data_IF_029279303520
#
_entry.id   IF_029279303520
#
_cell.length_a   1.000
_cell.length_b   1.000
_cell.length_c   1.000
_cell.angle_alpha   90.00
_cell.angle_beta   90.00
_cell.angle_gamma   90.00
#
_symmetry.space_group_name_H-M   'P 1'
#
loop_
_entity.id
_entity.type
_entity.pdbx_description
1 polymer ?
#
# COMPACT_ATOMS: atom_id res chain seq x y z
N UNK A 1 -13.83 -17.63 -21.06
CA UNK A 1 -14.76 -17.19 -19.33
C UNK A 1 -13.34 -16.83 -19.38
N UNK A 2 -13.38 -15.29 -18.35
CA UNK A 2 -12.61 -14.60 -17.75
C UNK A 2 -11.83 -14.81 -16.70
N UNK A 3 -11.45 -15.96 -15.94
CA UNK A 3 -11.04 -16.20 -14.59
C UNK A 3 -10.54 -15.01 -13.58
N UNK A 4 -11.11 -14.29 -12.92
CA UNK A 4 -11.07 -13.34 -12.36
C UNK A 4 -9.71 -12.61 -12.29
N UNK A 5 -9.12 -11.70 -13.11
CA UNK A 5 -8.27 -10.95 -12.92
C UNK A 5 -8.42 -10.17 -11.51
N UNK A 6 -7.53 -10.08 -10.79
CA UNK A 6 -7.57 -8.64 -9.65
C UNK A 6 -7.58 -7.54 -10.25
N UNK A 7 -8.45 -6.49 -10.86
CA UNK A 7 -8.39 -5.80 -11.76
C UNK A 7 -8.57 -4.22 -10.40
N UNK A 8 -8.59 -4.37 -9.51
CA UNK A 8 -8.06 -3.38 -8.24
C UNK A 8 -7.18 -3.76 -7.09
N UNK A 9 -6.17 -3.00 -7.07
CA UNK A 9 -5.18 -3.32 -6.13
C UNK A 9 -5.19 -2.20 -5.38
N UNK A 10 -4.51 -2.58 -3.66
CA UNK A 10 -3.90 -1.34 -3.18
C UNK A 10 -2.21 -1.36 -3.54
N UNK A 11 -1.85 -0.09 -3.45
CA UNK A 11 -0.33 0.01 -4.18
C UNK A 11 0.39 0.72 -2.40
N UNK A 12 1.33 -0.21 -2.01
CA UNK A 12 2.06 0.04 -0.98
C UNK A 12 2.78 1.20 -0.94
N UNK A 13 3.20 2.12 0.03
CA UNK A 13 4.34 2.84 0.26
C UNK A 13 5.76 2.73 -0.90
N UNK A 14 6.06 1.83 -0.50
CA UNK A 14 7.50 1.02 -1.13
C UNK A 14 7.57 1.38 -2.46
N UNK A 15 6.39 1.02 -3.12
CA UNK A 15 5.97 0.46 -4.72
C UNK A 15 6.39 2.19 -5.13
N UNK A 16 5.63 3.61 -4.53
CA UNK A 16 5.48 4.79 -4.94
C UNK A 16 6.68 5.86 -5.13
N UNK A 17 7.14 5.11 -3.73
CA UNK A 17 8.78 5.89 -2.96
C UNK A 17 9.79 5.39 -4.55
N UNK A 18 9.78 3.98 -4.36
CA UNK A 18 10.47 3.58 -5.57
C UNK A 18 9.96 4.21 -7.57
N UNK A 19 9.13 4.62 -7.55
CA UNK A 19 8.79 5.46 -8.54
C UNK A 19 9.17 6.74 -8.81
N UNK A 20 8.86 7.25 -7.04
CA UNK A 20 9.84 8.50 -7.78
C UNK A 20 11.22 8.94 -7.57
N UNK A 21 12.04 7.80 -7.20
CA UNK A 21 13.29 7.58 -7.20
C UNK A 21 13.99 7.04 -8.57
N UNK A 22 13.10 6.29 -8.98
CA UNK A 22 13.67 5.71 -10.21
C UNK A 22 14.10 7.27 -11.57
N UNK A 23 14.93 7.01 -12.34
CA UNK A 23 15.09 7.86 -13.50
C UNK A 23 14.45 7.54 -14.95
N UNK A 24 13.41 6.25 -14.55
CA UNK A 24 13.22 5.60 -15.82
C UNK A 24 11.05 5.26 -15.31
N UNK A 25 11.22 6.56 -14.69
CA UNK A 25 9.48 6.85 -14.29
C UNK A 25 8.62 6.17 -15.13
N UNK A 26 8.35 5.52 -16.45
CA UNK A 26 7.65 5.68 -17.33
C UNK A 26 7.58 3.85 -17.30
N UNK A 27 8.54 3.18 -16.94
CA UNK A 27 8.44 2.03 -16.50
C UNK A 27 8.93 1.03 -15.29
N UNK A 28 8.61 2.41 -14.21
CA UNK A 28 8.50 2.10 -13.17
C UNK A 28 7.54 0.90 -12.86
N UNK A 29 7.13 -0.17 -11.32
CA UNK A 29 6.15 -1.03 -11.48
C UNK A 29 4.98 -0.41 -10.99
N UNK A 30 5.20 1.08 -10.38
CA UNK A 30 3.67 1.53 -10.31
C UNK A 30 2.99 1.99 -11.86
N UNK A 31 3.87 2.26 -12.55
CA UNK A 31 3.58 2.69 -14.10
C UNK A 31 2.60 1.39 -14.54
N UNK A 32 3.53 0.56 -14.38
CA UNK A 32 3.19 -0.55 -15.49
C UNK A 32 1.64 -1.42 -14.86
N UNK A 33 1.55 -1.48 -13.32
CA UNK A 33 0.33 -1.35 -12.45
C UNK A 33 -0.82 -0.26 -13.06
N UNK A 34 -0.61 0.68 -13.00
CA UNK A 34 -1.37 1.30 -13.63
C UNK A 34 -2.19 1.26 -15.40
N UNK A 35 -1.34 0.54 -16.01
CA UNK A 35 -1.71 -0.43 -17.26
C UNK A 35 -2.05 -1.75 -17.03
N UNK A 36 -1.66 -2.20 -16.16
CA UNK A 36 -2.25 -3.78 -15.75
C UNK A 36 -3.80 -4.10 -15.15
N UNK A 37 -4.01 -2.55 -14.31
CA UNK A 37 -4.96 -2.88 -13.17
C UNK A 37 -6.12 -1.74 -13.33
N UNK A 38 -7.35 -2.31 -13.44
CA UNK A 38 -8.37 -1.32 -13.59
C UNK A 38 -8.53 0.10 -12.76
N UNK A 39 -7.66 -0.58 -11.55
CA UNK A 39 -8.01 0.81 -10.09
C UNK A 39 -7.14 0.72 -9.04
N UNK A 40 -6.23 1.74 -9.02
CA UNK A 40 -5.15 1.18 -7.77
C UNK A 40 -5.44 2.59 -6.62
N UNK A 41 -5.57 1.92 -5.68
CA UNK A 41 -6.06 2.79 -4.18
C UNK A 41 -4.48 2.67 -3.50
N UNK A 42 -4.38 4.21 -2.71
CA UNK A 42 -3.50 3.88 -1.08
C UNK A 42 -4.04 4.29 -0.47
N UNK A 43 -3.77 3.89 0.73
CA UNK A 43 -4.23 4.32 2.56
C UNK A 43 -3.36 5.93 2.69
N UNK A 44 -4.16 6.84 3.59
CA UNK A 44 -4.09 8.05 3.84
C UNK A 44 -2.58 7.58 5.00
N UNK A 45 -2.54 6.20 5.09
CA UNK A 45 -0.98 6.21 5.92
C UNK A 45 0.04 6.33 4.80
N UNK A 46 -0.04 6.00 3.72
CA UNK A 46 0.99 5.98 2.84
C UNK A 46 1.04 7.50 1.93
N UNK A 47 0.43 8.10 2.81
CA UNK A 47 0.41 9.92 2.29
C UNK A 47 1.09 10.51 3.34
N UNK A 48 0.83 10.10 4.22
CA UNK A 48 1.50 10.46 5.47
C UNK A 48 2.61 9.99 5.35
N UNK A 49 3.60 9.42 5.15
CA UNK A 49 4.87 8.54 5.28
C UNK A 49 5.24 9.34 3.86
N UNK A 50 4.73 9.67 2.91
CA UNK A 50 5.82 10.39 1.99
C UNK A 50 5.75 11.76 2.23
N UNK A 51 4.66 12.52 2.90
CA UNK A 51 4.53 14.15 2.82
C UNK A 51 5.88 14.13 4.59
N UNK A 52 5.73 13.02 5.24
CA UNK A 52 6.87 12.85 6.27
C UNK A 52 8.07 12.49 5.64
N UNK A 53 8.32 12.15 4.64
CA UNK A 53 9.97 11.64 4.33
C UNK A 53 10.10 13.73 3.30
N UNK A 54 9.10 14.11 2.73
CA UNK A 54 9.08 15.39 1.96
C UNK A 54 9.83 16.32 3.28
N UNK A 55 8.89 16.47 3.92
CA UNK A 55 8.77 17.56 5.38
C UNK A 55 10.01 17.47 5.47
N UNK A 56 11.10 15.83 5.97
CA UNK A 56 12.15 16.14 6.62
C UNK A 56 13.71 15.85 5.73
N UNK A 57 13.13 16.11 4.60
CA UNK A 57 14.25 16.32 3.51
C UNK A 57 14.17 17.98 3.10
N UNK A 58 13.38 18.68 3.92
CA UNK A 58 12.84 20.01 3.32
C UNK A 58 12.73 20.60 2.15
N UNK A 59 11.61 19.53 1.50
CA UNK A 59 11.40 19.44 0.24
C UNK A 59 9.98 19.53 0.13
N UNK A 60 8.98 19.80 -1.16
CA UNK A 60 7.73 19.67 -1.37
C UNK A 60 7.74 18.15 -1.76
N UNK A 61 6.59 17.18 -1.40
CA UNK A 61 6.93 15.73 -1.54
C UNK A 61 5.65 16.19 -3.67
N UNK A 62 5.99 15.17 -4.17
CA UNK A 62 5.86 14.75 -5.37
C UNK A 62 3.98 14.19 -5.27
N UNK A 63 3.58 14.01 -3.84
CA UNK A 63 2.12 13.11 -3.79
C UNK A 63 1.35 13.90 -5.28
N UNK A 64 1.05 14.89 -5.58
CA UNK A 64 -0.07 15.31 -6.34
C UNK A 64 0.39 15.32 -7.38
N UNK A 65 1.56 14.43 -8.28
CA UNK A 65 1.51 13.97 -9.59
C UNK A 65 0.82 12.64 -9.88
N UNK A 66 0.93 11.79 -8.59
CA UNK A 66 0.40 10.56 -8.96
C UNK A 66 -0.97 9.94 -8.25
N UNK A 67 -1.22 11.28 -7.81
CA UNK A 67 -2.88 11.22 -6.81
C UNK A 67 -4.07 11.08 -7.95
N UNK A 68 -3.77 12.00 -9.32
CA UNK A 68 -4.88 11.22 -10.06
C UNK A 68 -4.66 9.99 -10.91
N UNK A 69 -3.99 8.80 -10.36
CA UNK A 69 -3.77 8.16 -11.13
C UNK A 69 -4.82 6.86 -9.91
N UNK A 70 -4.51 7.21 -8.82
CA UNK A 70 -5.19 6.86 -7.81
C UNK A 70 -6.21 7.02 -7.03
N UNK A 71 -6.84 5.85 -5.99
CA UNK A 71 -8.01 6.49 -5.08
C UNK A 71 -7.28 6.06 -3.54
N UNK A 72 -7.44 7.76 -3.20
CA UNK A 72 -7.35 6.82 -0.97
C UNK A 72 -8.68 7.03 -0.73
N UNK A 73 -7.74 5.88 0.08
CA UNK A 73 -8.68 5.00 0.90
C UNK A 73 -8.53 5.29 2.27
N UNK A 74 -9.20 5.52 2.99
CA UNK A 74 -8.66 6.56 4.44
C UNK A 74 -8.97 5.67 5.61
N UNK A 75 -8.60 5.79 6.52
CA UNK A 75 -8.33 5.18 8.02
C UNK A 75 -9.70 5.82 8.96
N UNK A 76 -10.33 4.93 8.13
CA UNK A 76 -11.55 4.83 9.36
C UNK A 76 -12.06 4.05 10.49
N UNK A 77 -13.16 4.00 11.10
CA UNK A 77 -13.43 3.32 12.26
C UNK A 77 -13.44 2.00 11.83
N UNK A 78 -13.35 1.30 10.96
CA UNK A 78 -13.53 -0.18 10.63
C UNK A 78 -12.11 -0.15 10.28
N UNK A 79 -11.53 0.13 9.64
CA UNK A 79 -10.11 0.31 9.28
C UNK A 79 -9.47 0.40 10.55
N UNK A 80 -9.73 0.95 11.70
CA UNK A 80 -8.85 1.26 13.30
C UNK A 80 -9.09 -0.02 13.91
N UNK A 81 -10.47 -0.71 14.27
CA UNK A 81 -10.87 -1.92 14.52
C UNK A 81 -10.38 -3.27 13.87
N UNK A 82 -10.23 -2.83 12.63
CA UNK A 82 -9.16 -4.14 12.39
C UNK A 82 -7.78 -4.34 12.21
N UNK A 83 -7.38 -2.80 12.39
CA UNK A 83 -6.10 -3.06 12.82
C UNK A 83 -5.40 -3.54 13.86
N UNK A 84 -6.52 -2.67 15.44
CA UNK A 84 -6.47 -2.94 17.09
C UNK A 84 -5.97 -4.44 16.56
N UNK A 85 -7.00 -5.18 16.10
CA UNK A 85 -7.29 -6.60 16.14
C UNK A 85 -5.53 -7.37 15.49
N UNK A 86 -5.54 -7.17 14.21
CA UNK A 86 -4.62 -7.73 13.54
C UNK A 86 -2.99 -7.33 14.61
N UNK A 87 -2.79 -6.29 15.01
CA UNK A 87 -1.42 -5.49 15.53
C UNK A 87 -1.57 -6.86 17.01
N UNK A 88 -2.68 -6.80 17.36
CA UNK A 88 -2.79 -8.00 18.82
C UNK A 88 -2.57 -9.24 18.39
N UNK A 89 -2.71 -9.50 17.34
CA UNK A 89 -2.33 -11.02 16.91
C UNK A 89 -0.79 -10.92 16.96
N UNK A 90 -0.62 -9.96 16.06
CA UNK A 90 0.64 -9.92 15.44
C UNK A 90 1.88 -9.72 16.46
N UNK A 91 1.74 -9.30 17.49
CA UNK A 91 2.27 -8.96 18.96
C UNK A 91 2.61 -9.93 19.39
N UNK A 92 1.06 -10.71 19.53
CA UNK A 92 1.07 -12.57 20.24
C UNK A 92 2.18 -13.40 19.75
N UNK A 93 1.94 -13.30 18.41
CA UNK A 93 3.17 -14.02 17.78
C UNK A 93 4.55 -14.09 17.56
N UNK A 94 4.57 -13.01 18.04
CA UNK A 94 5.86 -12.52 18.27
C UNK A 94 6.55 -12.14 16.45
N UNK A 95 5.33 -10.95 15.91
CA UNK A 95 5.62 -11.13 14.39
C UNK A 95 5.52 -9.32 13.98
N UNK A 96 5.27 -8.72 14.90
CA UNK A 96 5.00 -7.03 14.73
C UNK A 96 5.56 -6.99 13.67
N UNK A 97 5.49 -6.37 12.63
CA UNK A 97 5.42 -5.22 11.55
C UNK A 97 5.31 -3.53 11.40
N UNK A 98 5.15 -3.24 12.89
CA UNK A 98 4.81 -1.49 13.10
C UNK A 98 3.58 -1.25 12.60
N UNK A 99 3.17 -0.23 13.44
CA UNK A 99 2.13 0.22 13.12
C UNK A 99 1.65 1.08 11.81
N UNK A 100 2.34 1.73 10.95
CA UNK A 100 2.26 2.12 9.83
C UNK A 100 2.02 0.84 9.01
N UNK A 101 2.44 -0.39 8.54
CA UNK A 101 2.18 -1.13 7.61
C UNK A 101 1.11 -2.15 8.70
N UNK A 102 0.51 -2.29 9.64
CA UNK A 102 -0.28 -2.78 10.17
C UNK A 102 -2.16 -1.86 9.86
N UNK A 103 -1.71 -0.72 9.70
CA UNK A 103 -2.69 0.34 9.30
C UNK A 103 -3.14 -0.25 7.81
N UNK A 104 -1.82 -0.15 7.06
CA UNK A 104 -1.77 -0.50 5.48
C UNK A 104 -2.71 -2.00 5.23
N UNK A 105 -2.12 -2.80 6.26
CA UNK A 105 -2.57 -4.02 5.99
C UNK A 105 -4.25 -4.31 6.11
N UNK A 106 -4.84 -3.47 7.17
CA UNK A 106 -5.80 -3.57 7.80
C UNK A 106 -6.37 -2.24 6.74
N UNK A 107 -6.37 -1.81 6.11
CA UNK A 107 -6.85 -0.80 4.93
C UNK A 107 -7.27 -2.35 3.71
N UNK A 108 -5.91 -3.10 3.53
CA UNK A 108 -6.39 -4.11 2.81
C UNK A 108 -7.26 -4.92 3.11
N UNK A 109 -7.96 -5.73 4.17
CA UNK A 109 -8.63 -6.21 4.82
C UNK A 109 -9.68 -6.04 4.83
N UNK A 110 -9.99 -4.81 4.96
CA UNK A 110 -11.66 -4.10 4.96
C UNK A 110 -12.32 -3.71 3.58
N UNK A 111 -11.34 -3.34 2.81
CA UNK A 111 -11.48 -3.14 1.30
C UNK A 111 -11.39 -4.44 0.86
N UNK A 112 -10.79 -6.03 0.99
CA UNK A 112 -10.87 -7.01 0.15
C UNK A 112 -9.99 -6.83 -0.59
N UNK A 113 -8.50 -6.12 -1.05
CA UNK A 113 -7.62 -5.77 -2.02
C UNK A 113 -6.54 -5.96 -1.48
N UNK A 114 -5.96 -6.91 -2.47
CA UNK A 114 -4.31 -7.56 -2.51
C UNK A 114 -3.77 -6.38 -2.19
N UNK A 115 -2.35 -6.17 -2.19
CA UNK A 115 -1.52 -5.42 -1.72
C UNK A 115 -0.08 -5.75 -2.86
N UNK A 116 0.21 -4.76 -3.27
CA UNK A 116 1.30 -4.31 -4.31
C UNK A 116 2.28 -3.80 -3.27
N UNK A 117 3.61 -4.50 -3.00
CA UNK A 117 4.63 -4.25 -2.03
C UNK A 117 6.21 -4.66 -2.70
N UNK A 118 6.93 -4.28 -2.03
CA UNK A 118 8.69 -5.27 -2.11
C UNK A 118 8.48 -5.31 -0.63
N UNK A 119 7.64 -4.93 0.46
CA UNK A 119 8.11 -5.31 1.76
C UNK A 119 7.37 -6.34 2.16
N UNK A 120 7.42 -7.19 1.03
CA UNK A 120 6.88 -8.98 1.47
C UNK A 120 7.12 -9.67 2.30
N UNK A 121 8.30 -9.35 2.95
CA UNK A 121 8.45 -10.02 4.54
C UNK A 121 7.48 -9.44 5.66
N UNK A 122 6.91 -8.06 5.43
CA UNK A 122 6.04 -7.65 6.59
C UNK A 122 4.60 -8.01 6.29
N UNK A 123 4.53 -7.93 4.89
CA UNK A 123 2.76 -8.42 4.56
C UNK A 123 2.48 -9.48 4.76
N UNK A 124 3.38 -10.54 4.18
CA UNK A 124 3.33 -12.02 4.47
C UNK A 124 2.93 -12.79 5.68
N UNK A 125 3.90 -11.84 6.97
CA UNK A 125 3.01 -12.25 8.26
C UNK A 125 1.45 -12.08 8.89
N UNK A 126 0.43 -11.62 7.50
CA UNK A 126 -0.91 -10.98 7.96
C UNK A 126 -1.73 -11.73 7.15
N UNK A 127 -2.48 -12.46 8.26
CA UNK A 127 -3.61 -13.64 7.47
C UNK A 127 -4.58 -12.90 7.21
N UNK A 128 -4.94 -13.99 5.96
CA UNK A 128 -5.79 -13.44 4.85
C UNK A 128 -5.49 -12.60 3.80
N UNK A 129 -3.95 -11.55 3.93
CA UNK A 129 -3.74 -10.68 2.84
C UNK A 129 -3.33 -11.57 1.62
N UNK A 130 -4.00 -10.86 0.31
CA UNK A 130 -3.45 -11.40 -0.60
C UNK A 130 -2.27 -10.45 -0.81
N UNK A 131 -1.03 -11.14 -1.50
CA UNK A 131 0.33 -10.70 -1.87
C UNK A 131 0.28 -10.83 -3.18
N UNK A 132 0.76 -9.60 -4.19
CA UNK A 132 0.61 -9.59 -5.92
C UNK A 132 2.10 -9.91 -5.75
N UNK A 133 2.73 -11.28 -6.56
CA UNK A 133 3.73 -10.96 -7.29
C UNK A 133 4.14 -10.18 -7.72
N UNK A 134 5.26 -9.42 -7.57
CA UNK A 134 6.17 -8.57 -8.33
C UNK A 134 6.43 -8.60 -9.93
N UNK A 135 6.23 -7.63 -10.63
CA UNK A 135 6.26 -8.26 -12.16
C UNK A 135 6.89 -6.98 -13.47
#
# INVERSE_FOLDING_TARGET
MRTTPVDEILVETTIIIRHFRTSQKQISLLRRAEHKYDKLYLSTMTIYEIELGAARAGRTSDLDVILPLMEVLEIDRRVAEQAAHLHSLLISRNQDIGIKDVFIAATCLVHSLPILTYNVNHFSRVPGLSIIPLF
#
